data_IF_428319168228
#
_entry.id   IF_428319168228
#
_cell.length_a   1.000
_cell.length_b   1.000
_cell.length_c   1.000
_cell.angle_alpha   90.00
_cell.angle_beta   90.00
_cell.angle_gamma   90.00
#
_symmetry.space_group_name_H-M   'P 1'
#
loop_
_entity.id
_entity.type
_entity.pdbx_description
1 polymer ?
#
# COMPACT_ATOMS: atom_id res chain seq x y z
N UNK A 1 14.64 5.59 21.11
CA UNK A 1 14.74 5.69 19.68
C UNK A 1 13.88 6.77 19.53
N UNK A 2 14.47 8.30 18.95
CA UNK A 2 13.02 9.70 18.70
C UNK A 2 12.53 9.35 18.03
N UNK A 3 10.99 9.82 17.87
CA UNK A 3 9.63 9.37 17.31
C UNK A 3 10.17 9.19 15.79
N UNK A 4 11.02 10.26 15.43
CA UNK A 4 11.21 11.42 14.02
C UNK A 4 12.05 9.59 12.93
N UNK A 5 12.92 8.93 14.01
CA UNK A 5 13.80 7.61 13.53
C UNK A 5 13.23 6.52 13.50
N UNK A 6 12.08 6.70 14.35
CA UNK A 6 11.28 5.47 14.55
C UNK A 6 10.24 5.60 13.41
N UNK A 7 9.61 6.67 13.02
CA UNK A 7 8.92 6.57 11.47
C UNK A 7 9.73 6.04 10.29
N UNK A 8 10.74 6.55 10.07
CA UNK A 8 11.67 6.65 9.15
C UNK A 8 11.68 5.19 9.23
N UNK A 9 12.19 4.59 10.03
CA UNK A 9 12.67 2.66 9.95
C UNK A 9 11.53 2.51 9.65
N UNK A 10 10.14 2.59 10.63
CA UNK A 10 9.07 1.90 10.37
C UNK A 10 8.76 1.84 8.64
N UNK A 11 8.33 3.09 8.23
CA UNK A 11 8.60 3.30 6.78
C UNK A 11 9.08 2.97 5.79
N UNK A 12 10.39 2.74 6.30
CA UNK A 12 11.74 1.87 5.13
C UNK A 12 11.74 0.48 5.18
N UNK A 13 10.60 -0.15 6.42
CA UNK A 13 10.52 -1.56 6.75
C UNK A 13 9.32 -1.51 5.55
N UNK A 14 8.23 -1.12 5.67
CA UNK A 14 6.79 -1.06 4.86
C UNK A 14 7.38 -1.49 3.46
N UNK A 15 8.05 -0.61 3.08
CA UNK A 15 8.52 -0.43 1.76
C UNK A 15 9.14 -1.28 0.97
N UNK A 16 10.18 -1.92 2.21
CA UNK A 16 11.10 -3.20 2.06
C UNK A 16 10.09 -4.32 1.61
N UNK A 17 9.10 -4.30 2.67
CA UNK A 17 8.28 -5.71 2.97
C UNK A 17 7.31 -5.72 2.01
N UNK A 18 6.84 -4.53 1.21
CA UNK A 18 6.03 -4.15 0.62
C UNK A 18 6.27 -4.59 -0.76
N UNK A 19 7.63 -4.30 -1.32
CA UNK A 19 8.41 -4.68 -2.34
C UNK A 19 8.71 -6.12 -2.31
N UNK A 20 8.98 -6.82 -1.33
CA UNK A 20 8.60 -8.48 -1.54
C UNK A 20 7.59 -9.00 -1.03
N UNK A 21 6.79 -9.19 -0.46
CA UNK A 21 4.99 -9.23 -0.99
C UNK A 21 4.60 -9.34 -2.12
N UNK A 22 4.65 -7.91 -2.96
CA UNK A 22 3.98 -7.79 -4.39
C UNK A 22 5.06 -8.52 -5.17
N UNK A 23 6.06 -8.46 -4.95
CA UNK A 23 6.75 -9.33 -6.11
C UNK A 23 6.90 -11.02 -6.03
N UNK A 24 6.17 -11.66 -4.69
CA UNK A 24 5.86 -12.79 -4.46
C UNK A 24 4.50 -13.33 -4.80
N UNK A 25 3.44 -12.19 -4.72
CA UNK A 25 2.13 -12.49 -5.14
C UNK A 25 2.16 -12.76 -6.18
N UNK A 26 2.82 -11.23 -7.23
CA UNK A 26 3.07 -11.03 -8.61
C UNK A 26 3.78 -12.56 -8.90
N UNK A 27 4.32 -13.02 -8.26
CA UNK A 27 4.90 -14.60 -9.20
C UNK A 27 3.51 -15.29 -8.68
N UNK A 28 2.39 -15.74 -8.43
CA UNK A 28 1.31 -16.14 -8.16
C UNK A 28 0.58 -16.24 -9.16
N UNK A 29 0.22 -15.02 -9.13
CA UNK A 29 -0.49 -14.30 -10.29
C UNK A 29 -0.51 -14.49 -11.35
N UNK A 30 0.59 -14.49 -11.95
CA UNK A 30 1.16 -15.19 -12.79
C UNK A 30 0.45 -16.71 -13.62
N UNK A 31 0.36 -17.98 -12.58
CA UNK A 31 -0.29 -18.69 -12.35
C UNK A 31 -1.50 -18.71 -12.89
N UNK A 32 -2.57 -17.82 -12.51
CA UNK A 32 -3.96 -17.54 -12.83
C UNK A 32 -4.25 -16.56 -13.71
N UNK A 33 -5.44 -17.06 -14.66
CA UNK A 33 -6.18 -15.92 -15.20
C UNK A 33 -6.84 -14.58 -14.96
N UNK A 34 -6.29 -13.24 -14.60
CA UNK A 34 -6.45 -12.65 -13.18
C UNK A 34 -7.53 -11.85 -13.97
N UNK A 35 -9.11 -11.68 -13.52
CA UNK A 35 -10.09 -11.38 -13.52
C UNK A 35 -10.13 -10.64 -12.46
N UNK A 36 -10.72 -9.02 -12.20
CA UNK A 36 -11.15 -8.33 -10.86
C UNK A 36 -11.74 -9.34 -10.19
N UNK A 37 -12.51 -10.66 -10.01
CA UNK A 37 -13.17 -11.53 -9.03
C UNK A 37 -12.00 -12.58 -8.38
N UNK A 38 -11.17 -12.73 -9.08
CA UNK A 38 -9.48 -13.38 -8.93
C UNK A 38 -8.68 -12.69 -7.78
N UNK A 39 -8.91 -11.43 -8.16
CA UNK A 39 -8.11 -10.39 -7.18
C UNK A 39 -8.54 -10.10 -6.08
N UNK A 40 -9.69 -9.73 -6.17
CA UNK A 40 -10.23 -9.88 -4.80
C UNK A 40 -10.26 -10.69 -3.86
N UNK A 41 -10.32 -12.06 -4.14
CA UNK A 41 -10.57 -13.49 -4.07
C UNK A 41 -8.94 -13.70 -3.26
N UNK A 42 -8.17 -13.39 -4.12
CA UNK A 42 -6.48 -13.87 -3.33
C UNK A 42 -5.89 -12.48 -2.14
N UNK A 43 -6.80 -11.51 -2.58
CA UNK A 43 -6.87 -10.45 -1.72
C UNK A 43 -6.99 -10.81 -0.31
N UNK A 44 -8.53 -12.02 -0.19
CA UNK A 44 -9.21 -11.88 1.15
C UNK A 44 -8.42 -13.19 1.83
N UNK A 45 -7.49 -14.04 0.25
CA UNK A 45 -6.65 -15.35 1.02
C UNK A 45 -5.54 -14.98 1.76
N UNK A 46 -4.51 -13.85 1.14
CA UNK A 46 -3.93 -13.27 1.82
C UNK A 46 -3.93 -12.50 2.96
N UNK A 47 -5.28 -11.84 2.98
CA UNK A 47 -5.36 -10.97 4.66
C UNK A 47 -5.97 -12.17 5.68
N UNK A 48 -6.37 -13.60 5.27
CA UNK A 48 -6.41 -14.07 5.64
C UNK A 48 -5.13 -14.70 6.93
N UNK A 49 -3.94 -14.81 5.82
CA UNK A 49 -2.78 -14.98 6.00
C UNK A 49 -2.19 -14.26 7.16
N UNK A 50 -2.15 -12.88 7.02
CA UNK A 50 -2.51 -11.27 7.79
C UNK A 50 -3.37 -11.71 8.97
N UNK A 51 -4.35 -11.89 9.03
CA UNK A 51 -5.24 -11.96 10.17
C UNK A 51 -4.93 -13.11 11.16
N UNK A 52 -4.53 -14.11 10.83
CA UNK A 52 -3.91 -15.20 11.36
C UNK A 52 -2.68 -15.18 12.19
N UNK A 53 -1.45 -14.09 11.47
CA UNK A 53 -0.57 -13.54 11.80
C UNK A 53 -0.59 -12.67 13.51
N UNK A 54 -1.50 -11.79 12.82
CA UNK A 54 -1.76 -10.98 14.61
C UNK A 54 -2.36 -11.77 15.43
N UNK A 55 -3.40 -12.55 14.84
CA UNK A 55 -4.14 -13.34 16.41
C UNK A 55 -3.10 -14.10 17.43
N UNK A 56 -1.83 -14.68 16.65
CA UNK A 56 -1.06 -15.47 16.77
C UNK A 56 -0.37 -14.82 17.68
N UNK A 57 0.53 -13.37 17.33
CA UNK A 57 1.52 -12.29 17.82
C UNK A 57 0.90 -11.71 18.21
N UNK A 58 -0.24 -11.34 18.61
CA UNK A 58 -1.10 -10.19 19.21
C UNK A 58 -2.15 -10.05 19.72
N UNK A 59 -2.14 -11.78 20.70
CA UNK A 59 -3.67 -12.29 21.28
C UNK A 59 -4.64 -11.04 22.10
N UNK A 60 -3.68 -9.84 22.63
CA UNK A 60 -4.00 -8.99 23.24
C UNK A 60 -4.97 -7.80 22.70
N UNK A 61 -4.44 -7.97 21.64
CA UNK A 61 -4.77 -6.83 20.57
C UNK A 61 -6.20 -7.16 20.19
N UNK A 62 -6.24 -8.45 19.74
CA UNK A 62 -7.63 -9.27 18.94
C UNK A 62 -8.85 -8.85 20.38
N UNK A 63 -8.26 -8.84 21.55
CA UNK A 63 -9.40 -8.45 23.13
C UNK A 63 -9.88 -7.16 22.77
N UNK A 64 -9.12 -6.01 23.09
CA UNK A 64 -9.39 -4.78 22.84
C UNK A 64 -9.83 -3.79 21.83
N UNK A 65 -10.18 -4.76 20.46
CA UNK A 65 -11.46 -4.81 19.52
C UNK A 65 -12.70 -4.95 20.28
N UNK A 66 -13.00 -5.02 21.63
CA UNK A 66 -14.53 -5.07 22.32
C UNK A 66 -14.27 -3.14 23.15
N UNK A 67 -13.47 -3.00 23.27
CA UNK A 67 -13.03 -1.39 23.89
C UNK A 67 -12.97 -0.45 22.86
N UNK A 68 -13.64 -0.44 21.17
CA UNK A 68 -13.74 0.09 20.60
C UNK A 68 -15.26 0.85 20.65
N UNK A 69 -14.89 2.56 20.10
CA UNK A 69 -15.97 3.38 19.69
C UNK A 69 -16.00 2.72 18.40
N UNK A 70 -17.95 3.05 18.50
CA UNK A 70 -18.73 2.68 17.12
C UNK A 70 -18.14 3.33 15.75
N UNK A 71 -17.37 4.47 15.96
CA UNK A 71 -16.94 5.63 14.97
C UNK A 71 -15.81 4.74 14.61
N UNK A 72 -14.98 4.02 15.64
CA UNK A 72 -13.59 3.94 15.41
C UNK A 72 -14.04 2.47 14.68
N UNK A 73 -14.56 1.51 14.52
CA UNK A 73 -14.97 0.03 14.27
C UNK A 73 -15.78 0.34 12.79
N UNK A 74 -16.85 1.72 12.69
CA UNK A 74 -16.97 1.82 11.30
C UNK A 74 -15.75 2.14 10.43
N UNK A 75 -14.95 3.27 10.85
CA UNK A 75 -13.86 3.99 10.10
C UNK A 75 -12.71 2.71 9.65
N UNK A 76 -12.80 1.93 10.59
CA UNK A 76 -11.79 0.58 10.21
C UNK A 76 -12.52 -0.28 9.33
N UNK A 77 -13.82 -0.62 9.19
CA UNK A 77 -14.81 -1.30 8.10
C UNK A 77 -14.55 -0.47 7.23
N UNK A 78 -14.60 0.62 6.87
CA UNK A 78 -14.53 1.33 5.53
C UNK A 78 -13.19 1.37 5.18
N UNK A 79 -12.35 1.28 5.43
CA UNK A 79 -11.04 0.92 5.12
C UNK A 79 -10.45 -0.11 3.72
N UNK A 80 -11.30 -1.37 3.86
CA UNK A 80 -11.09 -2.30 2.83
C UNK A 80 -11.77 -1.90 1.87
N UNK A 81 -12.79 -1.01 2.31
CA UNK A 81 -13.57 -0.94 1.06
C UNK A 81 -12.95 0.33 -0.12
N UNK A 82 -12.34 1.37 0.80
CA UNK A 82 -11.77 2.14 -0.03
C UNK A 82 -9.73 1.75 -0.82
N UNK A 83 -9.24 0.20 0.04
CA UNK A 83 -8.65 -0.63 -0.37
C UNK A 83 -8.97 -1.16 -1.54
N UNK A 84 -10.03 -1.72 -1.73
CA UNK A 84 -10.39 -2.54 -2.56
C UNK A 84 -10.95 -2.02 -3.73
N UNK A 85 -11.75 -0.69 -3.17
CA UNK A 85 -11.77 0.69 -4.43
C UNK A 85 -10.68 0.41 -5.27
N UNK A 86 -9.54 1.29 -4.70
CA UNK A 86 -8.10 1.40 -5.24
C UNK A 86 -8.09 0.13 -5.59
N UNK A 87 -7.88 -0.66 -5.35
CA UNK A 87 -6.89 -1.89 -5.99
C UNK A 87 -7.62 -2.64 -7.14
N UNK A 88 -8.75 -2.50 -7.35
CA UNK A 88 -10.25 -2.35 -8.66
C UNK A 88 -9.80 -1.80 -9.78
N UNK A 89 -9.58 -0.07 -9.08
CA UNK A 89 -9.64 0.95 -10.10
C UNK A 89 -7.66 0.86 -10.74
N UNK A 90 -7.12 0.49 -10.10
CA UNK A 90 -5.65 0.11 -10.46
C UNK A 90 -5.52 -0.74 -11.45
N UNK A 91 -6.49 -1.90 -11.21
CA UNK A 91 -6.35 -3.28 -12.14
C UNK A 91 -6.99 -3.20 -13.44
N UNK A 92 -8.24 -2.24 -13.40
CA UNK A 92 -9.00 -1.83 -14.54
C UNK A 92 -8.23 -0.76 -15.27
N UNK A 93 -7.35 -0.02 -14.56
CA UNK A 93 -6.72 1.23 -15.71
C UNK A 93 -5.24 0.15 -16.33
N UNK A 94 -4.77 -0.60 -16.00
CA UNK A 94 -3.61 -1.81 -16.46
C UNK A 94 -4.16 -2.47 -17.55
N UNK A 95 -5.90 -2.23 -17.70
CA UNK A 95 -6.13 -2.66 -19.18
C UNK A 95 -6.27 -1.75 -19.78
N UNK A 96 -6.52 -0.59 -19.84
CA UNK A 96 -6.81 0.27 -20.84
C UNK A 96 -5.36 1.35 -21.51
N UNK A 97 -4.27 1.37 -20.34
CA UNK A 97 -2.88 2.20 -20.33
C UNK A 97 -2.20 1.26 -20.00
N UNK A 98 -0.73 1.39 -20.41
CA UNK A 98 0.32 0.85 -19.89
C UNK A 98 0.29 0.60 -18.34
N UNK A 99 0.86 -0.14 -17.60
CA UNK A 99 0.79 -0.81 -16.65
C UNK A 99 2.21 0.08 -15.57
N UNK A 100 3.03 0.72 -16.39
CA UNK A 100 4.14 1.58 -15.48
C UNK A 100 3.17 3.48 -15.75
N UNK A 101 2.72 3.24 -16.60
CA UNK A 101 1.90 4.93 -16.22
C UNK A 101 0.62 4.59 -15.39
N UNK A 102 -0.35 3.55 -15.28
CA UNK A 102 -1.04 3.30 -14.44
C UNK A 102 -0.22 3.33 -12.77
N UNK A 103 0.67 2.45 -12.76
CA UNK A 103 1.61 2.65 -11.39
C UNK A 103 2.12 4.26 -11.21
N UNK A 104 2.44 5.06 -12.18
CA UNK A 104 2.86 6.32 -11.90
C UNK A 104 1.89 7.15 -11.60
N UNK A 105 0.41 6.93 -12.16
CA UNK A 105 -0.39 7.90 -11.50
C UNK A 105 -0.78 7.67 -9.82
N UNK A 106 -1.15 6.41 -10.24
CA UNK A 106 -1.31 5.73 -8.66
C UNK A 106 -0.85 6.10 -7.28
N UNK A 107 0.62 6.00 -7.61
CA UNK A 107 1.71 6.55 -7.09
C UNK A 107 1.43 7.78 -6.88
N UNK A 108 0.78 8.85 -6.88
CA UNK A 108 0.25 10.18 -7.06
C UNK A 108 -0.51 9.76 -5.60
N UNK A 109 -0.77 8.79 -4.74
CA UNK A 109 -1.74 8.53 -3.67
C UNK A 109 -1.11 9.53 -2.79
N UNK A 110 -0.20 9.49 -2.02
CA UNK A 110 0.28 10.47 -0.98
C UNK A 110 0.42 12.04 -1.16
N UNK A 111 0.11 12.73 -2.51
CA UNK A 111 -0.26 13.97 -2.62
C UNK A 111 -1.95 13.74 -2.39
N UNK A 112 -2.77 12.87 -2.55
CA UNK A 112 -4.04 12.53 -2.02
C UNK A 112 -4.15 12.99 -0.41
N UNK A 113 -3.44 11.98 0.14
CA UNK A 113 -3.29 11.40 1.59
C UNK A 113 -2.43 13.21 2.04
N UNK A 114 -1.97 13.55 1.68
CA UNK A 114 -1.38 15.17 2.20
C UNK A 114 -2.58 15.99 2.12
N UNK A 115 -3.37 16.33 0.81
CA UNK A 115 -4.32 16.91 1.08
C UNK A 115 -5.17 16.38 2.11
N UNK A 116 -5.63 15.64 2.15
CA UNK A 116 -6.71 15.21 2.97
C UNK A 116 -6.58 14.95 4.21
N UNK A 117 -4.80 14.94 5.07
CA UNK A 117 -4.35 15.02 5.95
C UNK A 117 -4.05 16.77 6.76
N UNK A 118 -4.35 17.54 5.43
CA UNK A 118 -4.75 18.95 5.88
C UNK A 118 -5.70 19.05 5.83
N UNK A 119 -6.77 18.35 5.73
CA UNK A 119 -8.28 18.85 5.26
C UNK A 119 -8.83 18.46 6.82
N UNK A 120 -8.51 17.16 7.18
CA UNK A 120 -9.56 16.47 8.16
C UNK A 120 -8.01 16.52 9.43
N UNK A 121 -7.20 16.46 9.15
CA UNK A 121 -6.03 16.28 10.50
C UNK A 121 -5.56 17.65 11.30
N UNK A 122 -5.61 18.50 9.99
CA UNK A 122 -4.93 19.89 10.27
C UNK A 122 -3.61 19.57 9.86
N UNK A 123 -3.01 19.03 9.53
CA UNK A 123 -1.37 18.99 9.07
C UNK A 123 -0.90 19.88 8.59
N UNK A 124 0.28 20.42 9.10
CA UNK A 124 0.96 21.05 8.16
C UNK A 124 1.37 21.17 6.56
N UNK A 125 1.13 21.60 5.68
CA UNK A 125 1.76 21.45 4.20
C UNK A 125 2.79 22.62 3.98
N UNK A 126 3.91 22.05 4.25
CA UNK A 126 5.25 23.25 4.47
C UNK A 126 5.73 23.12 2.32
N UNK A 127 6.27 23.93 2.07
CA UNK A 127 6.87 23.91 0.57
C UNK A 127 7.99 22.90 0.46
N UNK A 128 8.92 22.24 1.77
CA UNK A 128 9.99 21.46 1.78
C UNK A 128 8.87 20.02 1.93
N UNK A 129 8.26 20.04 2.24
CA UNK A 129 7.31 18.47 1.78
C UNK A 129 6.71 18.40 0.22
N UNK A 130 6.25 19.49 0.17
CA UNK A 130 5.79 19.69 -1.92
C UNK A 130 7.11 19.34 -2.31
N UNK A 131 8.20 20.30 -2.10
CA UNK A 131 9.19 19.77 -2.88
C UNK A 131 9.90 18.52 -3.08
N UNK A 132 10.02 17.58 -1.97
CA UNK A 132 10.30 16.34 -1.25
C UNK A 132 9.60 15.45 -2.65
N UNK A 133 7.79 15.65 -2.02
CA UNK A 133 7.00 14.62 -2.74
C UNK A 133 7.50 15.13 -4.60
N UNK A 134 7.58 15.86 -4.57
CA UNK A 134 7.92 16.47 -6.56
C UNK A 134 9.00 15.51 -7.20
N UNK A 135 10.08 15.63 -6.15
CA UNK A 135 11.24 14.98 -6.51
C UNK A 135 10.98 13.36 -6.45
N UNK A 136 10.03 12.66 -4.94
CA UNK A 136 9.88 11.34 -5.37
C UNK A 136 9.11 10.84 -6.34
N UNK A 137 7.51 11.74 -7.15
CA UNK A 137 7.04 11.56 -8.43
C UNK A 137 7.96 11.66 -9.33
N UNK A 138 9.36 12.60 -9.35
CA UNK A 138 9.83 12.43 -10.63
C UNK A 138 10.90 10.73 -10.46
N UNK A 139 11.23 10.35 -9.42
CA UNK A 139 11.80 9.08 -9.14
C UNK A 139 11.11 7.85 -9.48
N UNK A 140 9.48 8.05 -9.29
CA UNK A 140 9.01 6.91 -9.54
C UNK A 140 8.54 7.01 -11.32
N UNK A 141 8.56 8.32 -11.74
CA UNK A 141 8.40 8.11 -13.27
C UNK A 141 9.68 8.05 -14.00
N UNK A 142 10.65 8.27 -13.64
CA UNK A 142 11.91 7.47 -14.48
C UNK A 142 11.39 5.81 -13.89
N UNK A 143 10.94 5.34 -13.10
CA UNK A 143 11.33 3.38 -13.40
C UNK A 143 9.97 3.06 -14.05
N UNK A 144 8.99 3.83 -14.37
CA UNK A 144 8.53 3.29 -15.70
C UNK A 144 8.47 3.78 -17.07
N UNK A 145 9.58 4.83 -17.15
CA UNK A 145 9.80 5.90 -18.17
C UNK A 145 9.74 5.53 -19.07
N UNK A 146 9.82 3.81 -19.72
CA UNK A 146 10.04 2.96 -21.19
C UNK A 146 8.71 2.80 -21.64
N UNK A 147 7.54 2.77 -20.71
CA UNK A 147 6.02 2.34 -20.20
C UNK A 147 5.47 3.33 -20.64
N UNK A 148 5.77 4.54 -20.74
CA UNK A 148 4.60 5.74 -20.74
C UNK A 148 4.44 6.04 -22.42
N UNK A 149 5.06 5.41 -23.39
CA UNK A 149 5.27 6.16 -24.51
C UNK A 149 4.62 5.36 -25.45
N UNK A 150 4.92 3.68 -25.32
CA UNK A 150 4.32 2.61 -25.65
C UNK A 150 2.88 2.03 -25.97
N UNK A 151 2.29 2.90 -25.72
CA UNK A 151 0.40 2.89 -25.61
C UNK A 151 -0.22 3.97 -25.77
N UNK A 152 -1.10 4.09 -26.56
CA UNK A 152 -2.16 5.03 -27.03
C UNK A 152 -2.99 5.47 -25.56
N UNK A 153 -2.90 6.59 -24.57
CA UNK A 153 -3.49 6.85 -23.70
C UNK A 153 -4.86 6.92 -23.88
N UNK A 154 -5.89 5.91 -22.63
CA UNK A 154 -7.35 5.51 -22.70
C UNK A 154 -7.44 7.03 -21.88
N UNK A 155 -8.63 7.83 -22.07
CA UNK A 155 -8.78 8.76 -20.80
C UNK A 155 -9.67 7.66 -19.80
N UNK A 156 -10.13 6.73 -20.06
CA UNK A 156 -11.17 6.08 -18.81
C UNK A 156 -9.92 5.16 -18.22
N UNK A 157 -8.46 4.67 -18.81
CA UNK A 157 -7.77 4.13 -18.16
C UNK A 157 -7.09 5.60 -17.24
N UNK A 158 -7.28 6.54 -17.82
CA UNK A 158 -5.94 7.47 -16.69
C UNK A 158 -7.00 7.95 -15.54
N UNK A 159 -8.19 7.68 -15.70
CA UNK A 159 -9.49 8.33 -14.60
C UNK A 159 -9.26 7.28 -13.87
N UNK A 160 -9.43 5.94 -14.46
CA UNK A 160 -9.35 4.65 -12.92
C UNK A 160 -8.17 4.45 -12.32
N UNK A 161 -6.82 4.94 -12.90
CA UNK A 161 -5.80 5.17 -12.30
C UNK A 161 -5.45 6.58 -11.29
N UNK A 162 -6.21 7.61 -11.13
CA UNK A 162 -6.33 9.05 -10.83
C UNK A 162 -7.46 8.17 -9.23
N UNK A 163 -8.55 8.02 -9.52
CA UNK A 163 -8.99 7.07 -8.73
C UNK A 163 -8.85 6.28 -7.46
N UNK A 164 -7.86 5.47 -8.43
CA UNK A 164 -7.05 4.71 -7.42
C UNK A 164 -6.08 4.97 -6.25
N UNK A 165 -5.55 6.44 -6.81
CA UNK A 165 -4.63 7.37 -6.02
C UNK A 165 -5.63 7.84 -4.93
N UNK A 166 -6.70 8.03 -5.28
CA UNK A 166 -7.67 9.48 -4.50
C UNK A 166 -8.05 8.16 -3.43
N UNK A 167 -8.85 6.69 -3.38
CA UNK A 167 -8.73 6.01 -2.72
C UNK A 167 -7.97 5.16 -1.43
N UNK A 168 -6.68 5.17 -2.32
CA UNK A 168 -5.29 4.87 -1.39
C UNK A 168 -4.98 5.93 -0.41
N UNK A 169 -5.05 7.51 -0.58
CA UNK A 169 -4.67 8.29 -0.21
C UNK A 169 -5.52 8.78 0.53
N UNK A 170 -6.78 8.28 0.82
CA UNK A 170 -8.31 8.27 1.27
C UNK A 170 -8.05 7.33 2.83
N UNK A 171 -7.62 6.47 2.45
CA UNK A 171 -7.28 5.34 3.29
C UNK A 171 -6.60 5.77 4.45
N UNK A 172 -5.03 6.13 4.02
CA UNK A 172 -4.21 6.09 4.71
C UNK A 172 -4.83 7.85 5.66
N UNK A 173 -5.08 8.42 4.91
CA UNK A 173 -5.69 9.17 6.31
C UNK A 173 -6.67 8.78 7.57
N UNK A 174 -7.63 8.04 6.51
CA UNK A 174 -8.43 6.86 8.05
C UNK A 174 -7.38 6.09 8.85
N UNK A 175 -6.20 5.72 8.73
CA UNK A 175 -5.49 4.98 9.30
C UNK A 175 -4.87 5.87 10.07
N UNK A 176 -4.65 7.14 9.80
CA UNK A 176 -3.63 8.37 10.64
C UNK A 176 -4.62 8.71 11.94
N UNK A 177 -6.24 9.01 11.01
CA UNK A 177 -7.46 9.42 12.22
C UNK A 177 -6.96 8.10 13.18
N UNK A 178 -7.46 7.01 13.05
CA UNK A 178 -7.90 5.83 13.80
C UNK A 178 -7.03 5.83 15.19
N UNK A 179 -5.05 5.55 14.09
CA UNK A 179 -4.38 5.72 14.98
C UNK A 179 -4.01 6.82 16.08
N UNK A 180 -4.01 8.03 16.15
CA UNK A 180 -4.51 9.17 16.95
C UNK A 180 -5.91 8.82 17.92
N UNK A 181 -6.22 8.09 17.30
CA UNK A 181 -7.77 8.11 18.62
C UNK A 181 -7.12 6.38 19.71
N UNK A 182 -5.91 6.50 19.72
CA UNK A 182 -5.29 5.20 20.58
C UNK A 182 -5.68 3.98 20.28
N UNK A 183 -6.11 3.27 19.37
CA UNK A 183 -5.88 2.45 18.71
C UNK A 183 -4.43 1.70 18.09
N UNK A 184 -4.40 0.52 18.88
CA UNK A 184 -3.12 0.31 18.59
C UNK A 184 -3.11 -0.71 17.15
N UNK A 185 -1.93 -0.20 16.52
CA UNK A 185 -2.15 -0.77 15.16
C UNK A 185 -2.05 -2.52 15.04
N UNK A 186 -1.71 -3.37 15.75
CA UNK A 186 -2.39 -4.74 15.62
C UNK A 186 -3.79 -5.20 15.66
N UNK A 187 -4.19 -4.04 16.20
CA UNK A 187 -6.23 -4.14 16.97
C UNK A 187 -6.70 -3.50 15.57
N UNK A 188 -6.06 -2.25 14.99
CA UNK A 188 -6.27 -1.65 13.51
C UNK A 188 -6.57 -2.63 12.46
N UNK A 189 -4.96 -3.12 12.41
CA UNK A 189 -4.63 -4.21 11.11
C UNK A 189 -6.07 -5.32 11.55
N UNK A 190 -5.74 -6.07 12.66
CA UNK A 190 -6.65 -7.19 12.79
C UNK A 190 -8.15 -7.23 12.04
N UNK A 191 -8.67 -5.98 12.50
CA UNK A 191 -10.15 -5.10 11.95
C UNK A 191 -10.40 -5.10 10.65
N UNK A 192 -9.41 -4.50 10.02
CA UNK A 192 -9.21 -4.55 8.91
C UNK A 192 -9.41 -5.61 7.74
N UNK A 193 -8.19 -6.62 8.43
CA UNK A 193 -8.05 -7.94 7.66
C UNK A 193 -8.94 -8.56 7.76
N UNK A 194 -10.21 -8.79 8.77
CA UNK A 194 -10.90 -9.06 8.97
C UNK A 194 -12.44 -8.55 7.75
N UNK A 195 -12.51 -7.37 8.14
CA UNK A 195 -13.78 -6.60 7.21
C UNK A 195 -12.59 -6.79 5.92
N UNK A 196 -11.73 -7.35 5.29
CA UNK A 196 -11.44 -7.36 3.93
C UNK A 196 -12.36 -8.69 3.26
N UNK A 197 -11.87 -9.77 4.93
CA UNK A 197 -12.69 -11.09 4.66
C UNK A 197 -14.22 -11.60 4.44
N UNK A 198 -14.64 -10.42 5.41
CA UNK A 198 -16.28 -10.45 5.10
C UNK A 198 -16.43 -9.68 4.33
N UNK A 199 -16.17 -9.18 3.74
CA UNK A 199 -16.38 -8.17 2.39
C UNK A 199 -16.35 -8.89 1.01
N UNK A 200 -14.76 -9.04 0.93
CA UNK A 200 -14.83 -9.92 -0.27
C UNK A 200 -14.67 -11.22 -0.66
N UNK A 201 -14.39 -11.66 0.57
CA UNK A 201 -15.20 -13.29 0.58
C UNK A 201 -16.05 -14.13 -0.33
N UNK A 202 -17.01 -13.66 0.46
CA UNK A 202 -18.62 -13.93 -0.10
C UNK A 202 -18.77 -13.96 -2.05
N UNK A 203 -18.14 -12.85 -2.51
CA UNK A 203 -17.75 -12.95 -3.83
C UNK A 203 -17.20 -14.16 -4.63
N UNK A 204 -16.60 -14.81 -3.53
CA UNK A 204 -15.19 -15.77 -4.35
C UNK A 204 -16.35 -17.40 -4.67
N UNK A 205 -17.44 -17.53 -4.67
CA UNK A 205 -17.96 -18.68 -4.89
C UNK A 205 -17.55 -19.09 -6.44
N UNK A 206 -17.78 -17.94 -6.87
CA UNK A 206 -17.81 -18.26 -8.39
C UNK A 206 -16.49 -19.07 -8.93
N UNK A 207 -15.29 -18.67 -8.14
CA UNK A 207 -14.22 -19.10 -8.71
C UNK A 207 -13.39 -20.45 -7.71
N UNK A 208 -13.71 -20.67 -6.54
CA UNK A 208 -13.22 -21.96 -6.20
C UNK A 208 -12.72 -23.05 -6.66
N UNK A 209 -13.46 -23.49 -7.58
CA UNK A 209 -13.55 -24.71 -8.21
C UNK A 209 -12.15 -24.61 -9.25
N UNK A 210 -11.29 -23.51 -9.94
CA UNK A 210 -10.34 -22.82 -10.83
C UNK A 210 -8.96 -23.05 -10.05
N UNK A 211 -9.11 -22.61 -8.76
CA UNK A 211 -7.50 -22.33 -8.15
C UNK A 211 -7.44 -23.62 -7.13
N UNK A 212 -5.88 -23.93 -7.46
CA UNK A 212 -5.52 -25.46 -6.72
C UNK A 212 -5.63 -25.11 -5.15
N UNK A 213 -5.59 -25.95 -4.44
CA UNK A 213 -5.29 -25.58 -2.84
C UNK A 213 -3.65 -25.02 -2.53
N UNK A 214 -3.00 -25.83 -3.79
CA UNK A 214 -1.70 -25.29 -3.51
C UNK A 214 -1.44 -23.74 -3.52
N UNK A 215 -1.74 -23.47 -4.35
CA UNK A 215 -1.79 -21.51 -4.44
C UNK A 215 -2.57 -21.40 -3.45
N UNK A 216 -3.20 -21.54 -2.94
CA UNK A 216 -4.28 -20.82 -1.54
C UNK A 216 -3.19 -20.97 -0.83
N UNK A 217 -2.86 -21.79 -0.09
CA UNK A 217 -1.72 -21.72 1.20
C UNK A 217 -0.25 -20.88 0.89
N UNK A 218 -0.25 -21.05 -0.51
CA UNK A 218 1.09 -20.61 -1.15
C UNK A 218 0.82 -18.40 -0.86
N UNK A 219 -0.39 -18.13 -1.04
CA UNK A 219 -1.03 -16.64 -0.63
C UNK A 219 -0.69 -16.51 0.64
N UNK A 220 -1.93 -17.73 1.31
CA UNK A 220 -2.21 -17.50 2.68
C UNK A 220 -0.84 -17.27 3.44
N UNK A 221 0.53 -17.99 3.12
CA UNK A 221 1.16 -18.12 3.47
C UNK A 221 2.40 -16.42 3.02
N UNK A 222 2.61 -15.95 2.02
CA UNK A 222 2.71 -14.83 1.93
C UNK A 222 2.03 -13.50 2.67
N UNK A 223 0.80 -14.09 3.01
CA UNK A 223 0.60 -12.88 4.01
C UNK A 223 1.34 -12.89 5.53
N UNK A 224 2.18 -13.59 5.86
CA UNK A 224 2.68 -13.51 6.89
C UNK A 224 4.24 -12.62 6.52
N UNK A 225 4.47 -11.98 5.31
CA UNK A 225 5.35 -11.17 4.85
C UNK A 225 4.12 -9.46 4.64
N UNK A 226 3.38 -10.10 4.43
CA UNK A 226 2.35 -8.91 4.42
C UNK A 226 1.73 -8.20 5.34
N UNK A 227 2.03 -8.94 6.94
CA UNK A 227 1.81 -8.56 8.45
C UNK A 227 2.67 -7.89 8.54
N UNK A 228 4.11 -7.99 8.44
CA UNK A 228 5.04 -7.13 8.26
C UNK A 228 4.77 -6.29 7.98
N UNK A 229 4.45 -6.23 6.81
CA UNK A 229 4.74 -5.27 5.59
C UNK A 229 3.58 -3.81 6.54
N UNK A 230 2.32 -4.52 6.79
CA UNK A 230 1.13 -3.70 6.90
C UNK A 230 1.66 -3.20 8.07
N UNK A 231 2.06 -4.00 9.72
CA UNK A 231 2.26 -3.64 10.85
C UNK A 231 3.33 -2.55 10.85
N UNK A 232 4.08 -2.44 10.04
CA UNK A 232 5.06 -1.50 10.08
C UNK A 232 4.63 -0.15 8.98
N UNK A 233 3.85 -0.39 8.28
CA UNK A 233 3.22 0.81 7.69
C UNK A 233 2.43 1.71 8.79
N UNK A 234 1.62 0.59 9.45
CA UNK A 234 0.55 1.15 10.98
C UNK A 234 1.72 1.94 11.71
N UNK A 235 3.05 1.43 11.93
CA UNK A 235 3.75 2.13 13.33
C UNK A 235 4.66 2.98 12.18
N UNK A 236 4.50 3.13 10.81
CA UNK A 236 5.01 4.49 10.19
C UNK A 236 4.08 5.84 10.38
N UNK A 237 3.08 5.65 10.20
CA UNK A 237 1.71 6.86 10.90
C UNK A 237 1.74 6.83 11.69
N UNK A 238 1.29 5.39 12.95
CA UNK A 238 2.15 6.25 14.43
C UNK A 238 2.76 7.28 14.80
N UNK A 239 3.74 7.58 14.37
CA UNK A 239 5.44 8.31 14.59
C UNK A 239 5.17 8.98 13.70
N UNK A 240 4.83 9.42 12.50
CA UNK A 240 4.77 10.38 11.44
C UNK A 240 3.53 10.95 11.55
N UNK A 241 3.55 12.11 10.52
CA UNK A 241 2.36 12.46 9.51
C UNK A 241 2.10 11.62 8.19
N UNK A 242 1.18 11.88 7.86
CA UNK A 242 0.47 11.40 6.82
C UNK A 242 1.62 11.25 5.51
N UNK A 243 1.46 12.26 4.70
CA UNK A 243 3.07 12.73 4.28
C UNK A 243 4.29 11.72 4.08
N UNK A 244 4.33 11.83 5.52
CA UNK A 244 5.69 10.98 5.71
C UNK A 244 5.96 9.32 5.78
N UNK A 245 4.53 9.03 6.18
CA UNK A 245 4.20 7.55 6.41
C UNK A 245 4.41 7.18 4.79
N UNK A 246 2.88 7.48 3.92
CA UNK A 246 3.02 6.89 2.59
C UNK A 246 4.52 7.37 1.45
N UNK A 247 5.42 8.42 1.87
CA UNK A 247 6.35 8.56 1.16
C UNK A 247 7.14 7.56 0.77
N UNK A 248 7.31 7.40 2.50
CA UNK A 248 8.62 6.30 2.60
C UNK A 248 8.28 4.76 2.34
N UNK A 249 6.30 4.96 2.39
CA UNK A 249 5.64 3.67 2.06
C UNK A 249 6.52 3.14 -0.06
N UNK A 250 6.43 4.07 -0.28
CA UNK A 250 6.32 3.79 -1.65
C UNK A 250 7.40 3.49 -2.21
N UNK A 251 8.84 3.43 -1.32
CA UNK A 251 9.64 2.77 -1.84
C UNK A 251 9.55 1.52 -2.09
N UNK A 252 8.32 0.82 -2.03
CA UNK A 252 8.33 -0.74 -2.48
C UNK A 252 8.82 -0.59 -4.16
N UNK A 253 8.35 0.25 -4.81
CA UNK A 253 8.45 0.75 -6.18
C UNK A 253 10.34 0.08 -6.75
N UNK A 254 10.92 0.55 -5.79
CA UNK A 254 12.40 0.28 -5.69
C UNK A 254 12.77 -1.01 -5.07
N UNK A 255 12.13 -1.80 -4.16
CA UNK A 255 12.20 -3.16 -4.01
C UNK A 255 12.08 -4.05 -4.80
N UNK A 256 10.42 -3.93 -5.27
CA UNK A 256 9.79 -5.07 -5.52
C UNK A 256 11.12 -5.54 -7.18
N UNK A 257 11.26 -4.19 -8.06
CA UNK A 257 11.63 -5.07 -9.38
C UNK A 257 13.72 -5.79 -8.71
N UNK A 258 13.90 -4.84 -7.53
CA UNK A 258 15.45 -5.74 -6.83
C UNK A 258 15.33 -7.07 -6.94
N UNK A 259 14.09 -7.49 -5.72
CA UNK A 259 13.40 -8.62 -5.33
C UNK A 259 13.18 -9.91 -6.60
N UNK A 260 12.90 -8.88 -8.23
CA UNK A 260 12.43 -9.77 -9.08
C UNK A 260 13.91 -10.39 -9.75
N UNK A 261 14.08 -9.22 -9.74
CA UNK A 261 15.84 -9.40 -10.38
C UNK A 261 16.43 -10.23 -9.29
N UNK A 262 16.92 -10.57 -8.05
CA UNK A 262 17.12 -11.68 -7.37
C UNK A 262 16.26 -13.03 -7.51
N UNK A 263 15.57 -12.92 -7.24
CA UNK A 263 14.62 -14.14 -6.89
C UNK A 263 13.94 -15.10 -7.65
N UNK A 264 13.80 -14.19 -9.09
CA UNK A 264 13.09 -14.85 -10.33
C UNK A 264 13.96 -14.13 -11.75
N UNK A 265 15.15 -13.92 -11.74
CA UNK A 265 15.95 -13.50 -12.84
C UNK A 265 15.79 -12.51 -14.43
N UNK A 266 14.51 -11.38 -12.96
CA UNK A 266 13.57 -10.66 -14.36
C UNK A 266 14.89 -9.56 -14.63
N UNK A 267 15.04 -9.11 -15.32
CA UNK A 267 15.64 -8.04 -16.24
C UNK A 267 15.26 -7.40 -15.94
N UNK A 268 16.24 -6.28 -15.19
CA UNK A 268 16.03 -4.76 -15.01
C UNK A 268 17.49 -4.03 -15.18
N UNK A 269 17.01 -2.62 -15.52
CA UNK A 269 17.81 -1.49 -15.97
C UNK A 269 18.84 -1.14 -14.31
N UNK A 270 19.97 -1.80 -13.54
CA UNK A 270 20.58 -1.49 -12.89
C UNK A 270 20.41 0.11 -12.45
N UNK A 271 21.49 0.80 -13.53
CA UNK A 271 21.53 2.05 -13.22
C UNK A 271 20.16 3.01 -13.28
N UNK A 272 19.30 2.97 -14.15
CA UNK A 272 18.02 3.26 -14.37
C UNK A 272 17.66 2.66 -12.55
N UNK A 273 17.42 1.73 -11.97
CA UNK A 273 16.77 1.73 -10.44
C UNK A 273 17.97 2.47 -9.16
N UNK A 274 18.93 2.54 -9.69
CA UNK A 274 19.80 3.62 -8.73
C UNK A 274 19.69 4.87 -8.69
N UNK A 275 19.34 5.68 -10.35
CA UNK A 275 18.52 6.60 -10.33
C UNK A 275 17.93 7.02 -9.42
N UNK A 276 16.59 6.04 -9.64
CA UNK A 276 15.24 6.54 -9.34
C UNK A 276 15.66 6.43 -7.54
N UNK A 277 15.88 5.46 -7.00
CA UNK A 277 16.62 5.29 -5.62
C UNK A 277 16.85 6.47 -5.12
N UNK A 278 18.06 7.04 -5.81
CA UNK A 278 18.62 8.29 -5.35
C UNK A 278 17.65 9.66 -5.20
N UNK A 279 16.96 9.60 -6.12
CA UNK A 279 15.45 10.71 -5.84
C UNK A 279 14.66 10.40 -4.98
N UNK A 280 14.00 8.93 -5.05
CA UNK A 280 12.97 8.72 -4.04
C UNK A 280 13.57 8.75 -2.37
N UNK A 281 14.77 8.26 -2.30
CA UNK A 281 15.13 8.93 -0.58
C UNK A 281 15.62 10.76 -0.80
N UNK A 282 16.08 11.04 -2.11
CA UNK A 282 16.15 13.07 -1.59
C UNK A 282 15.26 13.07 -1.18
N UNK A 283 13.99 12.65 -1.64
CA UNK A 283 12.62 13.59 -1.27
C UNK A 283 12.12 12.87 -0.10
N UNK A 284 11.84 11.93 -0.14
CA UNK A 284 11.68 11.55 1.49
C UNK A 284 13.04 12.04 2.67
N UNK A 285 13.80 12.59 2.49
CA UNK A 285 14.85 13.07 3.63
C UNK A 285 14.36 14.73 3.86
N UNK A 286 14.16 15.36 2.48
CA UNK A 286 13.06 16.56 2.67
C UNK A 286 11.75 16.59 3.36
N UNK A 287 11.13 15.71 2.59
CA UNK A 287 9.57 15.19 3.36
C UNK A 287 10.19 15.15 5.07
N UNK A 288 11.03 14.35 5.37
CA UNK A 288 11.33 14.20 6.67
C UNK A 288 11.87 15.17 7.58
N UNK A 289 13.07 16.10 7.12
CA UNK A 289 13.28 17.09 7.48
C UNK A 289 12.59 18.54 7.37
N UNK A 290 10.87 18.42 6.69
CA UNK A 290 10.24 19.57 7.10
C UNK A 290 9.68 19.56 8.44
N UNK A 291 9.96 20.90 8.77
CA UNK A 291 8.98 20.93 9.97
C UNK A 291 7.79 20.51 9.84
N UNK A 292 7.36 19.57 10.74
CA UNK A 292 6.26 19.11 11.47
C UNK A 292 4.98 20.54 12.16
N UNK A 293 4.63 20.98 12.35
CA UNK A 293 3.82 21.90 13.21
C UNK A 293 2.62 21.19 13.42
N UNK A 294 2.81 20.89 14.39
CA UNK A 294 1.89 20.11 15.78
C UNK A 294 0.78 21.44 15.59
#
# INVERSE_FOLDING_TARGET
>A
MNFKKRAFLFGSLSGIFWGLDYTLAGQVHTLLTMTFLVSMWLTSIHDLGVAATVSVVSKSSVKKVKDLKLWQIISICCIPLLGGLAMTMYMLSTRDISTGTAIIISSCYPAVGMIGARIFLKESLTPLKILGFIIVLIGITLTAYSELFDQANSIIGLSFAILAAIFWGLEGVIYKMVLNADVSANTLLFLRKISTIIIFLPFTWIIIDTVSIYVLLLIAAIGVIGYIADLAYMQAFKYSNVTLAMSLNITYIIWGPLFAFMLFDQSISILLLIACAILIFIGNYLIFKSKSVY
#
